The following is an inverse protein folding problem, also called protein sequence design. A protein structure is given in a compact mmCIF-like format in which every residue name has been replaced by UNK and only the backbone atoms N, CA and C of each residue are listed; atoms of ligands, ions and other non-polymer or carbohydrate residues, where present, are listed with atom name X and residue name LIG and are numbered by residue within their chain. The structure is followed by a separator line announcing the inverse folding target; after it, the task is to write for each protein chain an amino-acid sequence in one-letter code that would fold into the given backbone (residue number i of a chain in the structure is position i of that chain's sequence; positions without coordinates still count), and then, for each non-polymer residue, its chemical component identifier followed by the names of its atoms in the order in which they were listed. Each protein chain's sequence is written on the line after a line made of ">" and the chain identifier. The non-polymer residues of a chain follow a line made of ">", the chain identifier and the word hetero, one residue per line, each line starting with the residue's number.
data_IF_690227439648
#
_entry.id   IF_690227439648
#
_cell.length_a   1.000
_cell.length_b   1.000
_cell.length_c   1.000
_cell.angle_alpha   90.00
_cell.angle_beta   90.00
_cell.angle_gamma   90.00
#
_symmetry.space_group_name_H-M   'P 1'
#
loop_
_entity.id
_entity.type
_entity.pdbx_description
1 polymer ?
#
# COMPACT_ATOMS: atom_id res chain seq x y z
N UNK A 1 29.29 0.71 -8.79
CA UNK A 1 29.57 0.09 -10.09
C UNK A 1 28.08 -0.28 -10.02
N UNK A 2 27.81 -1.61 -8.97
CA UNK A 2 25.75 -1.61 -9.38
C UNK A 2 25.18 -0.86 -9.98
N UNK A 3 25.20 -0.19 -9.28
CA UNK A 3 24.25 1.02 -10.42
C UNK A 3 24.03 1.57 -11.94
N UNK A 4 25.18 1.35 -12.19
CA UNK A 4 26.24 1.48 -13.83
C UNK A 4 25.60 0.27 -14.51
N UNK A 5 25.76 -0.72 -13.86
CA UNK A 5 25.71 -2.45 -14.59
C UNK A 5 23.79 -2.35 -15.08
N UNK A 6 23.30 -2.19 -13.47
CA UNK A 6 21.64 -2.37 -13.90
C UNK A 6 21.55 -1.18 -15.10
N UNK A 7 21.89 -0.22 -14.96
CA UNK A 7 21.78 1.01 -16.07
C UNK A 7 21.83 0.28 -17.58
N UNK A 8 22.97 -0.76 -17.66
CA UNK A 8 23.23 -1.45 -19.09
C UNK A 8 22.60 -2.48 -19.45
N UNK A 9 21.63 -2.75 -18.49
CA UNK A 9 20.69 -4.21 -19.01
C UNK A 9 19.81 -3.56 -19.68
N UNK A 10 19.04 -5.04 -20.45
CA UNK A 10 17.56 -4.53 -20.87
C UNK A 10 16.86 -4.99 -20.12
N UNK A 11 15.80 -3.91 -19.84
CA UNK A 11 14.61 -3.82 -18.72
C UNK A 11 13.26 -4.33 -19.26
N UNK A 12 12.60 -4.99 -18.82
CA UNK A 12 11.14 -4.92 -18.93
C UNK A 12 10.20 -3.67 -19.09
N UNK A 13 9.80 -2.93 -19.53
CA UNK A 13 9.74 -1.69 -20.02
C UNK A 13 7.67 -1.58 -19.95
N UNK A 14 6.97 -0.73 -19.37
CA UNK A 14 5.47 -0.90 -19.63
C UNK A 14 4.73 -2.31 -19.37
N UNK A 15 5.27 -2.62 -18.21
CA UNK A 15 4.24 -4.56 -18.04
C UNK A 15 3.04 -3.82 -17.34
N UNK A 16 2.23 -4.49 -18.27
CA UNK A 16 1.21 -4.96 -17.55
C UNK A 16 0.33 -6.11 -17.13
N UNK A 17 -0.40 -6.60 -16.37
CA UNK A 17 -1.15 -7.87 -15.67
C UNK A 17 -2.61 -7.79 -15.70
N UNK A 18 -3.15 -8.98 -16.54
CA UNK A 18 -4.55 -8.68 -16.82
C UNK A 18 -5.30 -10.42 -16.36
N UNK A 19 -6.37 -10.17 -15.88
CA UNK A 19 -6.55 -11.32 -14.99
C UNK A 19 -7.81 -11.28 -15.58
N UNK A 20 -8.15 -13.24 -15.90
CA UNK A 20 -8.96 -13.79 -17.02
C UNK A 20 -9.97 -14.19 -15.62
N UNK A 21 -10.94 -14.57 -15.97
CA UNK A 21 -12.03 -15.38 -15.04
C UNK A 21 -12.42 -16.03 -16.35
N UNK A 22 -13.15 -17.34 -15.83
CA UNK A 22 -13.62 -18.32 -17.04
C UNK A 22 -15.27 -17.33 -16.77
N UNK A 23 -15.55 -17.29 -18.08
CA UNK A 23 -17.08 -16.81 -18.97
C UNK A 23 -18.19 -18.08 -18.21
N UNK A 24 -19.20 -17.12 -17.97
CA UNK A 24 -20.51 -18.33 -17.41
C UNK A 24 -20.43 -18.95 -18.59
N UNK A 25 -20.89 -20.65 -18.26
CA UNK A 25 -21.45 -21.45 -19.70
C UNK A 25 -22.49 -20.58 -20.32
N UNK A 26 -23.19 -20.01 -19.86
CA UNK A 26 -24.08 -19.10 -20.85
C UNK A 26 -23.67 -18.04 -21.10
N UNK A 27 -22.93 -17.85 -21.01
CA UNK A 27 -22.69 -16.32 -22.36
C UNK A 27 -22.41 -16.89 -23.71
N UNK A 28 -23.47 -15.89 -24.49
CA UNK A 28 -23.66 -16.29 -25.60
C UNK A 28 -21.91 -16.05 -26.44
N UNK A 29 -21.36 -17.18 -26.72
CA UNK A 29 -20.19 -16.94 -27.70
C UNK A 29 -20.07 -16.11 -29.05
N UNK A 30 -19.42 -14.97 -28.68
CA UNK A 30 -19.35 -14.35 -30.01
C UNK A 30 -19.06 -14.87 -31.10
N UNK A 31 -20.27 -14.60 -32.31
CA UNK A 31 -20.05 -15.40 -33.14
C UNK A 31 -18.57 -15.23 -34.37
N UNK A 32 -17.82 -15.88 -35.12
CA UNK A 32 -16.98 -15.72 -35.95
C UNK A 32 -17.70 -14.66 -37.04
N UNK A 33 -18.77 -14.11 -37.16
CA UNK A 33 -19.56 -13.24 -37.82
C UNK A 33 -19.30 -11.94 -37.59
N UNK A 34 -18.80 -11.51 -36.42
CA UNK A 34 -18.61 -10.33 -35.61
C UNK A 34 -17.32 -9.92 -35.53
N UNK A 35 -16.41 -10.83 -35.61
CA UNK A 35 -14.66 -10.66 -36.59
C UNK A 35 -14.99 -9.83 -38.19
N UNK A 36 -15.38 -10.31 -38.64
CA UNK A 36 -15.56 -10.21 -40.22
C UNK A 36 -16.12 -8.62 -40.31
N UNK A 37 -17.04 -8.33 -39.70
CA UNK A 37 -17.46 -6.96 -39.68
C UNK A 37 -16.53 -5.92 -39.62
N UNK A 38 -15.37 -6.04 -38.42
CA UNK A 38 -14.77 -5.26 -38.52
C UNK A 38 -13.56 -4.66 -39.21
N UNK A 39 -13.58 -5.36 -40.28
CA UNK A 39 -13.11 -5.37 -41.44
C UNK A 39 -12.58 -3.99 -42.56
N UNK A 40 -14.29 -3.82 -42.34
CA UNK A 40 -14.69 -2.43 -43.21
C UNK A 40 -14.23 -1.42 -42.82
N UNK A 41 -13.46 -0.65 -41.70
CA UNK A 41 -13.52 0.23 -41.22
C UNK A 41 -13.10 1.62 -41.96
N UNK A 42 -13.91 2.43 -43.21
CA UNK A 42 -13.38 3.39 -44.05
C UNK A 42 -12.08 4.39 -43.58
N UNK A 43 -11.22 4.70 -43.88
CA UNK A 43 -10.70 6.28 -44.00
C UNK A 43 -11.55 6.87 -42.59
N UNK A 44 -12.94 7.68 -43.50
CA UNK A 44 -14.18 8.90 -42.85
C UNK A 44 -14.26 8.26 -41.60
N UNK A 45 -14.08 7.29 -40.86
CA UNK A 45 -14.35 7.07 -39.39
C UNK A 45 -13.44 7.25 -38.57
N UNK A 46 -12.35 8.08 -38.46
CA UNK A 46 -11.18 8.55 -37.87
C UNK A 46 -11.67 9.54 -37.17
N UNK A 47 -13.01 10.29 -37.43
CA UNK A 47 -13.32 11.57 -36.84
C UNK A 47 -14.73 11.50 -36.31
N UNK A 48 -15.54 10.39 -35.63
CA UNK A 48 -16.38 10.02 -35.02
C UNK A 48 -15.77 9.83 -33.86
N UNK A 49 -16.07 10.15 -32.76
CA UNK A 49 -16.21 9.89 -31.13
C UNK A 49 -16.28 8.52 -31.65
N UNK A 50 -15.50 7.17 -31.27
CA UNK A 50 -15.05 5.80 -30.92
C UNK A 50 -16.39 5.21 -29.87
N UNK A 51 -17.59 5.19 -30.54
CA UNK A 51 -18.14 4.81 -29.78
C UNK A 51 -18.13 3.08 -29.51
N UNK A 52 -17.80 2.65 -29.88
CA UNK A 52 -17.05 1.49 -29.79
C UNK A 52 -16.01 0.73 -28.77
N UNK A 53 -16.19 1.80 -27.66
CA UNK A 53 -15.38 1.28 -26.35
C UNK A 53 -16.80 1.66 -25.68
N UNK A 54 -17.35 0.42 -25.54
CA UNK A 54 -18.45 -0.17 -25.05
C UNK A 54 -17.73 -1.11 -23.67
N UNK A 55 -17.71 -0.44 -22.46
CA UNK A 55 -16.71 -1.30 -21.72
C UNK A 55 -17.41 -2.83 -21.44
N UNK A 56 -16.69 -3.83 -22.29
CA UNK A 56 -17.58 -5.20 -22.20
C UNK A 56 -17.43 -5.26 -20.52
N UNK A 57 -18.96 -5.87 -20.54
CA UNK A 57 -19.17 -6.56 -19.09
C UNK A 57 -18.20 -7.14 -18.01
N UNK A 58 -17.28 -6.57 -18.18
CA UNK A 58 -15.90 -6.80 -16.58
C UNK A 58 -16.77 -6.47 -15.29
N UNK A 59 -16.95 -7.56 -14.69
CA UNK A 59 -17.11 -7.80 -13.15
C UNK A 59 -16.24 -6.59 -12.48
N UNK A 60 -16.55 -6.37 -11.48
CA UNK A 60 -15.76 -5.52 -10.65
C UNK A 60 -14.47 -5.72 -10.69
N UNK A 61 -13.16 -4.91 -11.46
CA UNK A 61 -11.97 -5.13 -11.76
C UNK A 61 -11.48 -5.29 -10.63
N UNK A 62 -10.12 -6.35 -10.77
CA UNK A 62 -9.61 -6.74 -9.28
C UNK A 62 -8.68 -5.08 -9.28
N UNK A 63 -8.40 -4.92 -7.88
CA UNK A 63 -7.26 -4.33 -8.17
C UNK A 63 -6.10 -4.52 -7.65
N UNK A 64 -5.21 -3.87 -8.51
CA UNK A 64 -4.03 -4.23 -8.63
C UNK A 64 -3.16 -3.32 -7.87
N UNK A 65 -1.73 -3.86 -7.03
CA UNK A 65 -0.72 -3.30 -6.01
C UNK A 65 0.68 -3.57 -6.67
N UNK A 66 1.80 -3.14 -6.65
CA UNK A 66 1.37 -1.88 -6.70
C UNK A 66 0.72 -1.52 -8.42
N UNK A 67 0.06 -0.03 -8.00
CA UNK A 67 -0.79 0.45 -9.68
C UNK A 67 0.45 0.83 -10.89
N UNK A 68 1.52 1.09 -10.33
CA UNK A 68 2.45 1.07 -11.59
C UNK A 68 3.51 -0.06 -11.23
N UNK A 69 3.33 -0.74 -12.42
CA UNK A 69 4.80 -1.82 -12.11
C UNK A 69 6.29 -1.02 -12.78
N UNK A 70 6.86 -0.96 -12.02
CA UNK A 70 8.11 -0.19 -12.20
C UNK A 70 9.04 -1.04 -13.42
N UNK A 71 10.00 -0.42 -13.85
CA UNK A 71 10.86 -1.44 -15.18
C UNK A 71 11.41 -2.70 -13.96
N UNK A 72 11.87 -3.96 -14.80
CA UNK A 72 11.80 -4.96 -14.40
C UNK A 72 13.15 -5.20 -14.65
N UNK A 73 14.46 -5.30 -14.07
CA UNK A 73 15.89 -5.71 -14.87
C UNK A 73 16.17 -7.34 -14.53
N UNK A 74 16.87 -7.56 -14.91
CA UNK A 74 17.49 -9.35 -15.07
C UNK A 74 17.62 -9.47 -13.87
N UNK A 75 17.43 -10.96 -13.65
CA UNK A 75 17.89 -10.89 -11.94
C UNK A 75 16.69 -11.01 -10.93
N UNK A 76 16.08 -9.47 -11.08
CA UNK A 76 14.96 -9.34 -9.85
C UNK A 76 13.69 -9.89 -10.16
N UNK A 77 13.13 -9.88 -8.63
CA UNK A 77 11.93 -10.55 -8.92
C UNK A 77 10.86 -9.25 -8.56
N UNK A 78 9.94 -9.24 -9.11
CA UNK A 78 8.81 -8.69 -8.71
C UNK A 78 7.77 -9.56 -8.73
N UNK A 79 6.96 -8.53 -7.22
CA UNK A 79 5.56 -9.31 -7.09
C UNK A 79 5.12 -8.43 -6.97
N UNK A 80 3.28 -8.50 -7.35
CA UNK A 80 2.10 -7.75 -7.55
C UNK A 80 1.12 -8.64 -7.10
N UNK A 81 0.19 -8.05 -6.33
CA UNK A 81 -1.05 -8.42 -5.53
C UNK A 81 -2.50 -8.00 -5.95
N UNK A 82 -3.43 -8.78 -6.39
CA UNK A 82 -4.86 -8.34 -6.84
C UNK A 82 -5.40 -8.59 -5.34
N UNK A 83 -6.51 -7.22 -5.55
CA UNK A 83 -7.21 -8.11 -4.03
C UNK A 83 -8.48 -7.83 -4.91
N UNK A 84 -9.52 -8.60 -4.80
CA UNK A 84 -10.54 -8.95 -5.50
C UNK A 84 -11.67 -8.95 -4.79
N UNK A 85 -12.67 -7.81 -5.14
CA UNK A 85 -14.17 -7.80 -4.39
C UNK A 85 -15.18 -8.86 -4.17
N UNK A 86 -15.60 -8.77 -3.02
CA UNK A 86 -16.25 -9.77 -2.57
C UNK A 86 -17.14 -10.11 -3.35
N UNK A 87 -17.43 -9.17 -3.91
CA UNK A 87 -18.93 -9.52 -5.00
C UNK A 87 -18.38 -10.45 -6.27
N UNK A 88 -17.24 -10.39 -6.00
CA UNK A 88 -16.82 -11.76 -7.56
C UNK A 88 -16.29 -12.77 -6.58
N UNK A 89 -17.27 -13.73 -7.27
CA UNK A 89 -17.10 -15.11 -6.64
C UNK A 89 -16.46 -16.26 -7.46
N UNK A 90 -16.02 -15.53 -9.00
CA UNK A 90 -14.95 -16.32 -9.61
C UNK A 90 -13.28 -16.22 -9.35
N UNK A 91 -13.17 -17.54 -9.47
CA UNK A 91 -11.61 -17.08 -9.22
C UNK A 91 -10.95 -17.51 -10.46
N UNK A 92 -10.15 -16.63 -10.68
CA UNK A 92 -9.49 -15.99 -11.70
C UNK A 92 -8.77 -17.69 -12.57
N UNK A 93 -8.98 -17.55 -13.80
CA UNK A 93 -8.56 -19.20 -14.27
C UNK A 93 -6.91 -18.80 -14.77
N UNK A 94 -6.71 -17.25 -15.20
CA UNK A 94 -5.10 -17.74 -16.24
C UNK A 94 -4.81 -15.55 -15.63
N UNK A 95 -3.71 -15.73 -16.10
CA UNK A 95 -3.10 -14.39 -15.95
C UNK A 95 -2.39 -14.03 -17.36
N UNK A 96 -2.13 -13.42 -17.64
CA UNK A 96 -1.71 -12.58 -18.75
C UNK A 96 -0.74 -11.13 -18.64
N UNK A 97 0.51 -11.41 -18.75
CA UNK A 97 1.69 -10.65 -18.36
C UNK A 97 1.99 -9.74 -19.74
N UNK A 98 1.90 -8.71 -19.71
CA UNK A 98 2.35 -8.11 -20.65
C UNK A 98 3.30 -7.19 -20.70
N UNK A 99 4.55 -6.75 -21.36
CA UNK A 99 5.71 -6.00 -21.33
C UNK A 99 6.10 -5.99 -22.57
N UNK A 100 6.83 -4.73 -22.91
CA UNK A 100 7.54 -4.07 -23.57
C UNK A 100 8.86 -4.11 -23.90
N UNK A 101 10.08 -5.02 -24.67
CA UNK A 101 11.11 -5.61 -24.78
C UNK A 101 12.05 -4.72 -25.58
N UNK A 102 13.30 -4.42 -25.21
CA UNK A 102 13.75 -4.20 -26.76
C UNK A 102 14.03 -4.83 -27.93
N UNK A 103 13.26 -5.67 -27.65
CA UNK A 103 13.44 -6.74 -28.94
C UNK A 103 12.26 -6.84 -29.90
N UNK A 104 10.96 -6.58 -29.07
CA UNK A 104 9.48 -5.90 -29.02
C UNK A 104 8.97 -6.54 -27.78
N UNK A 105 7.40 -6.56 -28.75
CA UNK A 105 6.52 -6.76 -27.11
C UNK A 105 6.27 -8.55 -26.71
N UNK A 106 6.47 -8.32 -25.57
CA UNK A 106 6.23 -10.02 -25.14
C UNK A 106 4.82 -9.92 -24.20
N UNK A 107 4.21 -11.54 -24.22
CA UNK A 107 3.54 -11.62 -23.99
C UNK A 107 3.24 -13.24 -23.52
N UNK A 108 2.98 -13.16 -22.26
CA UNK A 108 3.14 -14.38 -21.58
C UNK A 108 2.05 -14.66 -20.85
N UNK A 109 1.05 -16.05 -20.83
CA UNK A 109 0.20 -16.33 -19.81
C UNK A 109 0.19 -17.58 -19.05
N UNK A 110 -0.45 -17.44 -17.55
CA UNK A 110 0.23 -18.19 -16.73
C UNK A 110 -1.15 -18.59 -16.40
N UNK A 111 -1.34 -20.04 -16.58
CA UNK A 111 -2.63 -20.86 -15.94
C UNK A 111 -2.77 -21.26 -14.60
N UNK A 112 -3.80 -20.80 -13.84
CA UNK A 112 -3.91 -20.90 -12.02
C UNK A 112 -4.42 -22.18 -12.44
N UNK A 113 -3.43 -23.29 -11.98
CA UNK A 113 -3.84 -24.32 -11.83
C UNK A 113 -4.36 -24.78 -9.34
N UNK A 114 -5.13 -25.47 -9.48
CA UNK A 114 -6.07 -25.88 -8.31
C UNK A 114 -4.48 -26.14 -7.44
N UNK A 115 -3.49 -26.54 -7.71
CA UNK A 115 -2.13 -26.69 -6.86
C UNK A 115 -1.67 -25.25 -6.56
N UNK A 116 -2.07 -24.31 -7.41
CA UNK A 116 -1.49 -23.17 -6.95
C UNK A 116 -2.33 -22.29 -5.93
N UNK A 117 -3.19 -23.28 -5.75
CA UNK A 117 -4.66 -22.47 -4.70
C UNK A 117 -3.91 -22.81 -3.23
N UNK A 118 -2.93 -21.00 -3.08
CA UNK A 118 -2.65 -21.60 -1.37
C UNK A 118 -3.99 -20.89 -0.20
N UNK A 119 -4.48 -21.88 0.81
CA UNK A 119 -4.99 -21.10 1.51
C UNK A 119 -4.16 -20.68 3.04
N UNK A 120 -4.20 -19.27 2.89
CA UNK A 120 -3.75 -18.70 4.16
C UNK A 120 -3.73 -17.30 4.33
N UNK A 121 -3.90 -16.57 5.30
CA UNK A 121 -3.98 -15.52 5.68
C UNK A 121 -2.50 -14.44 5.49
N UNK A 122 -1.68 -15.08 5.04
CA UNK A 122 -0.41 -14.67 4.45
C UNK A 122 -0.29 -13.83 2.90
N UNK A 123 -0.64 -14.19 2.47
CA UNK A 123 -0.66 -13.63 0.98
C UNK A 123 -1.52 -12.37 1.13
N UNK A 124 -2.86 -12.65 1.95
CA UNK A 124 -3.69 -11.26 2.25
C UNK A 124 -3.52 -10.21 2.87
N UNK A 125 -2.31 -10.58 3.93
CA UNK A 125 -1.67 -9.91 4.95
C UNK A 125 -1.15 -8.90 4.39
N UNK A 126 0.50 -9.57 2.97
CA UNK A 126 1.58 -9.12 2.44
C UNK A 126 0.21 -8.20 0.76
N UNK A 127 -0.97 -8.20 0.66
CA UNK A 127 -1.60 -7.49 -0.30
C UNK A 127 -1.96 -6.62 0.52
N UNK A 128 -2.67 -6.89 1.28
CA UNK A 128 -2.76 -5.77 2.05
C UNK A 128 -2.13 -4.29 2.57
N UNK A 129 -1.10 -5.04 3.16
CA UNK A 129 0.06 -3.86 3.55
C UNK A 129 0.67 -3.42 2.56
N UNK A 130 1.13 -4.04 1.18
CA UNK A 130 1.32 -3.37 -0.10
C UNK A 130 0.51 -2.03 -0.31
N UNK A 131 -0.80 -2.32 -0.27
CA UNK A 131 -2.40 -1.62 -1.00
C UNK A 131 -2.01 -0.26 0.20
N UNK A 132 -2.18 -0.99 1.61
CA UNK A 132 -1.92 0.68 3.07
C UNK A 132 -0.68 1.28 2.08
N UNK A 133 0.26 0.60 2.08
CA UNK A 133 1.85 1.58 1.81
C UNK A 133 1.72 2.17 0.45
N UNK A 134 1.10 2.11 -0.84
CA UNK A 134 1.16 3.12 -1.87
C UNK A 134 -0.26 3.83 -1.42
N UNK A 135 -1.14 3.68 -0.72
CA UNK A 135 -2.11 4.69 -0.06
C UNK A 135 -1.21 5.73 -0.22
N UNK A 136 -0.61 5.40 1.12
CA UNK A 136 0.48 6.75 2.56
C UNK A 136 1.50 7.23 1.33
N UNK A 137 2.24 6.90 0.75
CA UNK A 137 2.86 7.02 -0.11
C UNK A 137 1.88 8.14 -1.35
N UNK A 138 0.94 7.84 -2.05
CA UNK A 138 0.41 8.81 -2.30
C UNK A 138 -0.31 9.92 -1.93
N UNK A 139 -0.58 9.94 -0.79
CA UNK A 139 -0.95 11.03 0.22
C UNK A 139 0.22 12.11 0.63
N UNK A 140 1.34 11.46 0.65
CA UNK A 140 2.62 12.03 0.89
C UNK A 140 2.80 12.84 0.13
N UNK A 141 2.87 11.91 -1.45
CA UNK A 141 3.23 12.70 -2.49
C UNK A 141 2.07 14.22 -2.69
N UNK A 142 0.86 13.94 -2.22
CA UNK A 142 -0.08 14.78 -2.86
C UNK A 142 -0.11 15.74 -1.96
N UNK A 143 0.43 15.56 -0.21
CA UNK A 143 0.41 16.55 0.47
C UNK A 143 1.79 17.48 0.52
N UNK A 144 3.07 17.14 -0.65
CA UNK A 144 3.84 17.83 -0.95
C UNK A 144 3.90 18.55 -2.49
N UNK A 145 2.88 18.77 -2.79
CA UNK A 145 2.56 19.23 -4.12
C UNK A 145 3.35 18.37 -5.06
N UNK A 146 3.84 16.73 -4.76
CA UNK A 146 4.18 16.36 -6.15
C UNK A 146 3.14 15.91 -6.88
N UNK A 147 3.49 15.79 -8.34
CA UNK A 147 2.41 14.53 -9.09
C UNK A 147 2.51 13.20 -8.97
N UNK A 148 0.76 13.25 -8.52
CA UNK A 148 1.03 11.91 -8.10
C UNK A 148 0.57 10.80 -9.43
N UNK A 149 0.82 10.18 -9.77
CA UNK A 149 1.63 8.76 -10.91
C UNK A 149 0.17 7.72 -10.25
N UNK A 150 -0.78 7.93 -11.40
CA UNK A 150 -2.40 7.44 -10.87
C UNK A 150 -2.32 6.28 -10.92
N UNK A 151 -3.25 5.67 -10.20
CA UNK A 151 -3.81 4.33 -9.37
C UNK A 151 -5.08 4.59 -8.53
N UNK A 152 -5.42 3.79 -7.85
CA UNK A 152 -6.63 3.71 -7.29
C UNK A 152 -6.69 4.45 -6.05
N UNK A 153 -7.30 5.09 -5.65
CA UNK A 153 -6.74 5.47 -4.10
C UNK A 153 -7.66 5.10 -3.19
N UNK A 154 -7.15 4.14 -2.49
CA UNK A 154 -8.14 3.90 -1.08
C UNK A 154 -9.23 5.08 -0.01
N UNK A 155 -10.30 4.98 -0.10
CA UNK A 155 -10.31 5.49 1.20
C UNK A 155 -9.68 5.74 2.39
N UNK A 156 -9.72 6.56 3.09
CA UNK A 156 -9.21 6.64 4.51
C UNK A 156 -10.03 5.26 5.40
N UNK A 157 -11.39 5.29 5.47
CA UNK A 157 -11.90 4.24 6.17
C UNK A 157 -11.79 2.94 5.18
N UNK A 158 -11.57 2.65 4.20
CA UNK A 158 -11.34 1.39 3.13
C UNK A 158 -9.59 1.05 4.11
N UNK A 159 -8.92 1.80 3.89
CA UNK A 159 -7.23 1.77 4.60
C UNK A 159 -7.28 1.29 6.28
N UNK A 160 -8.18 2.28 6.76
CA UNK A 160 -8.62 1.63 8.12
C UNK A 160 -9.06 0.35 8.46
N UNK A 161 -10.29 -0.27 7.64
CA UNK A 161 -10.74 -1.55 7.59
C UNK A 161 -9.75 -2.56 7.25
N UNK A 162 -8.76 -2.22 5.75
CA UNK A 162 -7.87 -3.36 5.79
C UNK A 162 -7.25 -3.47 6.63
N UNK A 163 -6.25 -2.53 7.43
CA UNK A 163 -5.78 -2.86 8.53
C UNK A 163 -5.99 -3.08 9.74
N UNK A 164 -7.20 -3.14 10.19
CA UNK A 164 -7.91 -3.70 11.28
C UNK A 164 -8.29 -5.07 11.03
N UNK A 165 -9.00 -5.18 9.55
CA UNK A 165 -9.07 -7.15 9.09
C UNK A 165 -7.34 -7.45 9.13
N UNK A 166 -6.86 -7.25 8.82
CA UNK A 166 -5.30 -7.81 8.59
C UNK A 166 -4.40 -7.92 9.63
N UNK A 167 -4.83 -6.89 11.01
CA UNK A 167 -3.83 -6.52 11.88
C UNK A 167 -2.38 -5.79 11.43
N UNK A 168 -2.54 -4.88 10.84
CA UNK A 168 -1.40 -4.19 10.12
C UNK A 168 -1.54 -2.76 10.64
N UNK A 169 -0.22 -2.55 10.97
CA UNK A 169 0.06 -1.38 11.89
C UNK A 169 0.28 -0.12 10.29
N UNK A 170 -0.52 0.96 10.16
CA UNK A 170 -0.67 2.11 9.52
C UNK A 170 -0.12 3.46 10.06
N UNK A 171 -0.23 4.44 9.43
CA UNK A 171 -0.10 5.54 9.61
C UNK A 171 -1.42 5.96 10.61
N UNK A 172 -2.88 5.45 9.91
CA UNK A 172 -4.03 5.69 10.71
C UNK A 172 -4.41 4.63 11.51
N UNK A 173 -3.67 3.71 11.94
CA UNK A 173 -4.08 2.71 12.65
C UNK A 173 -3.21 2.39 14.11
N UNK A 174 -3.05 2.23 15.52
CA UNK A 174 -2.58 2.08 16.39
C UNK A 174 -2.51 1.06 17.30
N UNK A 175 -0.96 0.18 17.49
CA UNK A 175 -1.69 -0.78 18.41
C UNK A 175 -1.15 -0.09 20.01
N UNK A 176 -2.23 -0.49 20.88
CA UNK A 176 -2.74 -0.10 22.22
C UNK A 176 -2.57 -1.75 23.17
N UNK A 177 -0.95 -2.19 23.80
CA UNK A 177 -0.95 -2.77 24.40
C UNK A 177 -1.38 -2.70 25.85
N UNK A 178 -2.36 -3.21 26.38
CA UNK A 178 -3.37 -3.29 27.63
C UNK A 178 -2.93 -4.47 28.44
N UNK A 179 -2.31 -3.71 29.67
CA UNK A 179 -1.43 -5.29 30.81
C UNK A 179 -2.66 -5.08 31.46
N UNK A 180 -3.63 -6.68 31.70
CA UNK A 180 -4.66 -6.73 33.08
C UNK A 180 -4.08 -6.31 34.29
N UNK A 181 -2.93 -6.30 34.34
CA UNK A 181 -2.39 -6.02 36.02
C UNK A 181 -3.14 -5.00 36.70
N UNK A 182 -4.00 -5.61 37.46
CA UNK A 182 -5.12 -4.65 38.47
C UNK A 182 -4.10 -4.02 39.48
N UNK A 183 -3.32 -3.42 38.95
CA UNK A 183 -2.41 -2.14 39.45
C UNK A 183 -2.83 -1.33 40.19
N UNK A 184 -3.96 -2.01 41.51
CA UNK A 184 -4.03 -0.82 42.45
C UNK A 184 -2.80 -0.50 43.08
N UNK A 185 -2.27 1.29 43.24
CA UNK A 185 -1.66 1.94 43.75
C UNK A 185 -0.64 2.38 43.11
N UNK A 186 -0.54 3.89 43.84
CA UNK A 186 0.83 4.69 44.11
C UNK A 186 1.38 5.20 43.28
N UNK A 187 1.22 6.30 42.93
CA UNK A 187 2.45 7.70 42.41
C UNK A 187 3.56 7.05 42.76
N UNK A 188 4.58 6.59 42.09
CA UNK A 188 5.93 7.52 41.81
C UNK A 188 6.83 6.78 41.17
N UNK A 189 7.75 7.25 40.00
CA UNK A 189 8.83 6.70 39.79
C UNK A 189 8.67 6.63 38.08
N UNK A 190 9.19 7.71 36.90
CA UNK A 190 9.04 7.59 36.38
C UNK A 190 9.34 6.38 35.49
N UNK A 191 9.28 5.17 35.72
CA UNK A 191 9.52 3.85 35.37
C UNK A 191 9.46 3.88 33.54
N UNK A 192 10.82 3.57 33.19
CA UNK A 192 10.97 3.69 31.80
C UNK A 192 10.77 2.19 31.44
N UNK A 193 9.70 2.44 30.65
CA UNK A 193 8.76 1.17 29.80
C UNK A 193 9.93 0.58 29.11
N UNK A 194 10.64 -0.48 28.92
CA UNK A 194 11.24 -0.82 27.94
C UNK A 194 10.08 -1.70 27.26
N UNK A 195 9.93 -1.62 25.87
CA UNK A 195 9.00 -2.38 24.83
C UNK A 195 9.64 -3.34 24.57
N UNK A 196 9.78 -4.62 24.89
CA UNK A 196 10.48 -6.05 24.25
C UNK A 196 10.25 -5.49 22.91
N UNK A 197 11.26 -5.02 21.95
CA UNK A 197 11.50 -5.40 20.76
C UNK A 197 10.87 -6.89 20.37
N UNK A 198 9.93 -6.97 19.95
CA UNK A 198 9.75 -8.60 19.10
C UNK A 198 10.40 -8.75 17.93
N UNK A 199 11.10 -8.23 17.78
CA UNK A 199 12.30 -8.87 16.36
C UNK A 199 12.30 -10.27 17.26
N UNK A 200 12.36 -10.99 15.61
CA UNK A 200 12.91 -12.51 16.12
C UNK A 200 14.46 -11.88 16.22
N UNK A 201 15.11 -12.63 17.11
CA UNK A 201 16.58 -12.57 17.28
C UNK A 201 16.67 -13.71 16.54
N UNK A 202 16.63 -14.17 15.12
CA UNK A 202 17.35 -14.64 14.58
C UNK A 202 18.30 -14.29 13.88
N UNK A 203 19.60 -14.54 13.96
CA UNK A 203 20.69 -14.86 13.08
C UNK A 203 21.03 -13.90 12.15
N UNK A 204 19.92 -13.89 11.39
CA UNK A 204 20.62 -13.66 9.92
C UNK A 204 20.68 -12.41 9.51
N UNK A 205 20.28 -11.26 10.53
CA UNK A 205 21.02 -10.13 10.25
C UNK A 205 22.51 -9.75 9.65
N UNK A 206 23.29 -10.90 9.84
CA UNK A 206 24.92 -10.60 9.43
C UNK A 206 24.91 -10.56 8.33
N UNK A 207 24.39 -11.19 7.07
CA UNK A 207 24.39 -11.03 5.50
C UNK A 207 23.70 -9.58 5.26
N UNK A 208 23.18 -8.72 5.38
CA UNK A 208 22.31 -8.20 4.48
C UNK A 208 23.12 -6.68 4.36
N UNK A 209 24.06 -6.55 5.42
CA UNK A 209 24.70 -5.00 5.30
C UNK A 209 26.52 -4.78 4.61
N UNK A 210 25.88 -5.28 3.23
CA UNK A 210 26.77 -4.37 2.30
C UNK A 210 26.22 -3.59 1.50
N UNK A 211 26.17 -1.96 1.80
CA UNK A 211 25.79 -1.03 0.92
C UNK A 211 25.24 0.06 1.23
N UNK A 212 24.65 0.17 2.57
CA UNK A 212 24.88 1.39 2.79
C UNK A 212 25.97 2.27 4.17
N UNK A 213 25.74 3.29 3.39
CA UNK A 213 27.07 4.45 4.01
C UNK A 213 26.75 4.56 5.28
N UNK A 214 27.45 4.09 6.63
CA UNK A 214 27.09 5.06 7.83
C UNK A 214 27.13 6.18 8.24
N UNK A 215 26.45 6.43 8.15
CA UNK A 215 26.02 8.49 8.96
C UNK A 215 26.68 8.61 10.43
N UNK A 216 28.01 9.09 10.38
CA UNK A 216 28.61 9.08 11.59
C UNK A 216 28.24 10.77 12.19
N UNK A 217 27.98 10.23 12.81
CA UNK A 217 26.88 11.57 13.93
C UNK A 217 27.88 12.49 14.10
N UNK A 218 28.74 13.55 13.83
CA UNK A 218 29.38 14.07 14.73
C UNK A 218 28.75 14.82 15.45
N UNK A 219 28.71 14.28 17.04
CA UNK A 219 28.93 14.82 18.42
C UNK A 219 29.85 16.05 18.52
N UNK A 220 29.17 16.87 17.89
CA UNK A 220 29.81 18.73 18.44
C UNK A 220 29.50 19.30 19.84
N UNK A 221 30.50 18.46 20.57
CA UNK A 221 30.30 19.21 21.98
C UNK A 221 30.70 20.67 22.14
N UNK A 222 30.04 21.22 22.42
CA UNK A 222 30.26 22.78 22.31
C UNK A 222 29.78 23.21 23.92
N UNK A 223 31.04 23.21 24.53
CA UNK A 223 31.45 24.39 25.86
C UNK A 223 31.06 25.48 25.23
N UNK A 224 30.44 26.38 26.47
CA UNK A 224 29.33 27.55 26.60
C UNK A 224 29.92 27.50 27.41
N UNK A 225 29.75 29.15 28.06
CA UNK A 225 29.96 29.43 29.57
C UNK A 225 28.63 29.76 30.26
N UNK A 226 28.19 29.36 31.46
CA UNK A 226 27.25 29.64 32.27
C UNK A 226 27.29 31.47 32.53
N UNK A 227 26.07 31.74 32.45
CA UNK A 227 25.39 33.16 32.86
C UNK A 227 24.56 32.90 33.76
N UNK A 228 24.71 32.90 35.36
CA UNK A 228 23.42 32.63 36.40
C UNK A 228 22.66 34.31 36.30
N UNK A 229 21.37 33.96 36.16
CA UNK A 229 20.27 34.90 35.49
C UNK A 229 19.17 34.83 37.27
N UNK A 230 19.56 35.50 37.85
CA UNK A 230 18.65 35.84 39.12
C UNK A 230 17.05 35.72 39.07
N UNK A 231 16.85 35.00 40.27
CA UNK A 231 15.04 35.04 40.59
C UNK A 231 14.82 36.23 40.50
N UNK A 232 13.27 36.45 39.91
CA UNK A 232 11.77 37.58 40.70
C UNK A 232 11.04 36.62 40.88
N UNK A 233 9.99 37.09 41.15
CA UNK A 233 8.61 37.11 41.53
C UNK A 233 7.59 36.50 41.26
N UNK A 234 7.52 35.42 41.62
CA UNK A 234 5.89 34.58 41.64
C UNK A 234 4.53 36.20 41.53
N UNK A 235 3.51 35.42 40.97
CA UNK A 235 2.24 35.81 40.08
C UNK A 235 1.48 35.18 40.87
N UNK A 236 0.65 35.06 41.70
CA UNK A 236 -0.04 34.57 41.87
C UNK A 236 -1.44 34.81 41.53
N UNK A 237 -2.06 34.46 40.65
CA UNK A 237 -3.00 34.49 40.05
C UNK A 237 -4.19 33.78 40.73
N UNK A 238 -5.47 34.68 41.77
CA UNK A 238 -6.13 34.29 42.06
C UNK A 238 -7.58 34.55 41.40
N UNK A 239 -8.43 33.35 41.58
CA UNK A 239 -9.98 33.39 42.08
C UNK A 239 -10.37 33.15 40.70
N UNK A 240 -10.99 32.30 39.76
CA UNK A 240 -12.01 31.85 38.87
C UNK A 240 -13.42 31.27 40.27
N UNK A 241 -14.58 31.92 40.11
CA UNK A 241 -15.41 31.22 41.39
C UNK A 241 -16.22 30.16 40.71
N UNK A 242 -16.18 28.93 41.47
CA UNK A 242 -17.41 28.13 41.14
C UNK A 242 -18.70 28.45 41.19
N UNK A 243 -19.52 28.28 40.09
CA UNK A 243 -21.20 28.04 39.78
C UNK A 243 -21.85 26.66 39.29
N UNK A 244 -21.73 25.90 40.71
CA UNK A 244 -22.76 25.05 40.65
C UNK A 244 -24.23 25.76 40.44
N UNK A 245 -25.24 25.45 39.85
CA UNK A 245 -26.52 25.51 39.76
C UNK A 245 -27.49 24.22 39.70
N UNK A 246 -27.71 23.31 40.32
CA UNK A 246 -29.11 22.37 40.38
C UNK A 246 -29.92 22.69 39.73
N UNK A 247 -30.44 22.20 38.90
CA UNK A 247 -31.98 21.80 39.31
C UNK A 247 -32.53 21.25 37.40
N UNK A 248 -32.87 19.79 37.81
CA UNK A 248 -33.99 18.95 38.65
C UNK A 248 -35.11 19.35 37.94
N UNK A 249 -35.86 18.89 36.91
CA UNK A 249 -36.91 17.99 36.56
C UNK A 249 -37.52 17.30 35.48
N UNK A 250 -37.44 16.32 36.10
CA UNK A 250 -38.47 14.74 35.37
C UNK A 250 -39.99 15.12 35.45
N UNK A 251 -40.79 15.48 34.46
CA UNK A 251 -41.89 14.44 33.95
C UNK A 251 -42.44 15.35 32.69
#
# INVERSE_FOLDING_TARGET
>A
LGQLQQALQPSLDCVSVEWSFALPPDAPSRSPQDQARQADKTILDYWGPSIDDEPSPMGPAPHIYPSRIPPIFNNERFISYAIFPSDMRDVPESVTVKCETPDGPLETRVEILDQDIFHGSVAHKMAAHEAIKENENYRTARNRGHPVLGGRHLSDQEAICLAIKYGIASERTSFVAISESPTTMASSGKEKRVIPQCLPNDESQARYNHGLPRMISHSTRSMGPTRSIKTGPTRSIKGFPSQAQRQNLSE
#
